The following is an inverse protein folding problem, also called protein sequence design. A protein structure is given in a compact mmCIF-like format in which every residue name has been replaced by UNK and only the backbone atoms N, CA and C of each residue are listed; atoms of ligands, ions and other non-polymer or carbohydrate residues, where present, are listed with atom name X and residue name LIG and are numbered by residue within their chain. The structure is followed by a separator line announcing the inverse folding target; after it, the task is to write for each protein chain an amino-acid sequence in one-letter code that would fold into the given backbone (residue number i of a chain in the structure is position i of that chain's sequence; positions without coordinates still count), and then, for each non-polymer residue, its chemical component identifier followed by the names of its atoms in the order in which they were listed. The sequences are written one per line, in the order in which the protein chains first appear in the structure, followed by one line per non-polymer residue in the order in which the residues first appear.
data_IF_258233326720
#
_entry.id   IF_258233326720
#
_cell.length_a   1.000
_cell.length_b   1.000
_cell.length_c   1.000
_cell.angle_alpha   90.00
_cell.angle_beta   90.00
_cell.angle_gamma   90.00
#
_symmetry.space_group_name_H-M   'P 1'
#
loop_
_entity.id
_entity.type
_entity.pdbx_description
1 polymer ?
#
# COMPACT_ATOMS: atom_id res chain seq x y z
N UNK A 1 -6.29 -1.82 -9.79
CA UNK A 1 -6.31 -3.26 -9.90
C UNK A 1 -6.87 -3.36 -11.13
N UNK A 2 -6.70 -3.97 -12.36
CA UNK A 2 -6.68 -4.87 -13.39
C UNK A 2 -7.74 -5.60 -12.86
N UNK A 3 -8.95 -5.69 -13.00
CA UNK A 3 -9.69 -6.53 -12.45
C UNK A 3 -10.07 -7.42 -13.64
N UNK A 4 -9.09 -8.84 -13.67
CA UNK A 4 -9.05 -10.05 -15.02
C UNK A 4 -10.39 -10.47 -14.94
N UNK A 5 -12.00 -9.66 -14.89
CA UNK A 5 -12.97 -9.97 -15.04
C UNK A 5 -13.18 -10.00 -16.13
N UNK A 6 -14.29 -10.63 -17.24
CA UNK A 6 -15.16 -10.16 -17.88
C UNK A 6 -16.08 -8.90 -17.49
N UNK A 7 -16.65 -8.22 -19.10
CA UNK A 7 -17.52 -7.00 -18.68
C UNK A 7 -18.77 -7.82 -17.88
N UNK A 8 -19.22 -8.74 -18.34
CA UNK A 8 -20.37 -9.57 -17.79
C UNK A 8 -20.39 -9.95 -16.16
N UNK A 9 -19.20 -10.04 -15.72
CA UNK A 9 -18.66 -10.58 -14.33
C UNK A 9 -18.84 -9.17 -13.58
N UNK A 10 -18.07 -8.22 -13.83
CA UNK A 10 -18.52 -6.93 -13.57
C UNK A 10 -19.43 -6.45 -13.30
N UNK A 11 -20.33 -6.18 -14.08
CA UNK A 11 -22.14 -6.21 -14.12
C UNK A 11 -22.50 -6.60 -13.19
N UNK A 12 -22.49 -8.23 -13.16
CA UNK A 12 -23.13 -8.87 -11.94
C UNK A 12 -22.78 -8.85 -10.83
N UNK A 13 -21.33 -8.81 -10.62
CA UNK A 13 -20.77 -8.28 -9.37
C UNK A 13 -21.05 -6.88 -8.71
N UNK A 14 -21.26 -5.49 -9.39
CA UNK A 14 -21.95 -4.34 -9.02
C UNK A 14 -23.39 -4.50 -9.08
N UNK A 15 -24.05 -4.90 -9.32
CA UNK A 15 -25.70 -5.31 -9.34
C UNK A 15 -26.03 -5.60 -7.98
N UNK A 16 -24.72 -6.77 -7.07
CA UNK A 16 -24.85 -7.65 -6.09
C UNK A 16 -24.23 -6.57 -4.89
N UNK A 17 -23.25 -5.68 -5.21
CA UNK A 17 -23.32 -4.67 -4.62
C UNK A 17 -24.36 -3.49 -4.14
N UNK A 18 -25.02 -3.33 -5.41
CA UNK A 18 -25.69 -2.26 -5.28
C UNK A 18 -27.11 -2.72 -4.55
N UNK A 19 -27.45 -4.10 -4.56
CA UNK A 19 -28.58 -4.52 -3.88
C UNK A 19 -28.41 -4.65 -2.82
N UNK A 20 -27.31 -5.13 -2.30
CA UNK A 20 -26.56 -5.41 -0.98
C UNK A 20 -26.28 -3.72 -0.32
N UNK A 21 -26.48 -3.04 -0.80
CA UNK A 21 -26.43 -1.63 -0.39
C UNK A 21 -25.04 -1.18 -0.37
N UNK A 22 -24.42 -1.65 -0.99
CA UNK A 22 -22.57 -1.41 -0.36
C UNK A 22 -22.31 -0.26 -1.34
N UNK A 23 -22.84 -0.29 -2.82
CA UNK A 23 -22.29 1.07 -3.35
C UNK A 23 -23.95 1.63 -4.17
N UNK A 24 -23.73 2.70 -4.45
CA UNK A 24 -25.19 3.70 -5.53
C UNK A 24 -24.34 4.27 -6.99
N UNK A 25 -25.24 4.31 -8.14
CA UNK A 25 -24.54 4.88 -9.10
C UNK A 25 -25.00 6.22 -9.13
N UNK A 26 -24.03 6.73 -9.64
CA UNK A 26 -24.48 8.62 -8.90
C UNK A 26 -24.84 9.13 -10.63
N UNK A 27 -25.36 9.96 -11.12
CA UNK A 27 -26.55 10.48 -12.29
C UNK A 27 -24.82 10.69 -13.56
N UNK A 28 -23.97 10.43 -12.84
CA UNK A 28 -23.14 10.08 -14.07
C UNK A 28 -22.58 8.91 -14.11
N UNK A 29 -23.59 8.00 -13.68
CA UNK A 29 -22.98 6.28 -13.43
C UNK A 29 -21.61 5.97 -13.24
N UNK A 30 -20.88 6.81 -12.41
CA UNK A 30 -20.20 6.54 -11.46
C UNK A 30 -20.33 6.02 -10.23
N UNK A 31 -19.49 4.61 -9.51
CA UNK A 31 -20.17 4.37 -8.52
C UNK A 31 -19.37 4.90 -7.15
N UNK A 32 -20.17 4.66 -6.18
CA UNK A 32 -19.98 5.62 -4.64
C UNK A 32 -19.92 4.35 -3.90
N UNK A 33 -19.27 4.63 -3.06
CA UNK A 33 -19.65 3.69 -2.13
C UNK A 33 -20.75 4.36 -0.72
N UNK A 34 -21.72 3.41 -0.74
CA UNK A 34 -22.54 4.07 0.67
C UNK A 34 -21.85 4.17 2.16
N UNK A 35 -22.46 4.36 3.40
CA UNK A 35 -21.83 4.48 4.58
C UNK A 35 -21.66 3.13 4.69
N UNK A 36 -22.60 2.28 4.20
CA UNK A 36 -22.72 1.12 4.76
C UNK A 36 -21.51 0.36 3.65
N UNK A 37 -20.95 1.03 2.77
CA UNK A 37 -19.86 0.49 1.59
C UNK A 37 -18.47 0.77 2.36
N UNK A 38 -18.62 1.63 2.86
CA UNK A 38 -17.72 2.64 3.32
C UNK A 38 -16.98 2.32 4.95
N UNK A 39 -17.70 1.13 5.44
CA UNK A 39 -17.93 0.88 6.85
C UNK A 39 -17.30 -0.48 6.32
N UNK A 40 -18.04 -1.56 5.73
CA UNK A 40 -17.52 -2.84 5.38
C UNK A 40 -16.00 -2.87 4.38
N UNK A 41 -15.58 -1.85 3.32
CA UNK A 41 -14.51 -1.68 3.19
C UNK A 41 -13.34 -1.17 4.03
N UNK A 42 -13.32 -0.34 5.34
CA UNK A 42 -12.39 -0.27 6.05
C UNK A 42 -12.29 -1.36 6.69
N UNK A 43 -13.47 -2.02 7.19
CA UNK A 43 -13.17 -3.25 8.07
C UNK A 43 -12.83 -4.42 7.10
N UNK A 44 -12.61 -4.69 6.03
CA UNK A 44 -11.89 -5.52 5.15
C UNK A 44 -10.61 -5.08 5.73
N UNK A 45 -10.10 -3.55 5.15
CA UNK A 45 -8.90 -3.35 5.14
C UNK A 45 -8.28 -3.01 6.07
N UNK A 46 -8.81 -2.87 7.50
CA UNK A 46 -8.28 -3.47 8.97
C UNK A 46 -7.79 -4.78 9.05
N UNK A 47 -8.73 -5.72 8.86
CA UNK A 47 -7.88 -6.86 8.96
C UNK A 47 -6.90 -7.42 7.58
N UNK A 48 -7.23 -6.76 6.63
CA UNK A 48 -6.15 -7.39 5.97
C UNK A 48 -4.33 -6.16 6.10
N UNK A 49 -4.47 -5.26 7.42
CA UNK A 49 -3.29 -4.54 7.34
C UNK A 49 -2.68 -4.81 8.89
N UNK A 50 -3.91 -5.73 9.25
CA UNK A 50 -3.49 -6.48 10.48
C UNK A 50 -2.69 -7.86 10.37
N UNK A 51 -3.10 -8.27 9.51
CA UNK A 51 -3.13 -9.69 8.95
C UNK A 51 -1.06 -9.46 8.71
N UNK A 52 -0.86 -8.28 7.50
CA UNK A 52 0.09 -8.03 6.71
C UNK A 52 1.09 -7.52 7.98
N UNK A 53 0.49 -7.16 9.03
CA UNK A 53 1.61 -6.95 10.30
C UNK A 53 2.26 -7.94 11.09
N UNK A 54 0.98 -8.75 11.60
CA UNK A 54 1.33 -9.98 11.89
C UNK A 54 2.07 -11.29 11.11
N UNK A 55 1.83 -11.14 10.04
CA UNK A 55 2.49 -11.73 9.03
C UNK A 55 4.33 -11.56 8.92
N UNK A 56 4.25 -10.59 9.14
CA UNK A 56 5.76 -9.15 9.32
C UNK A 56 6.44 -9.58 10.32
N UNK A 57 5.96 -9.01 11.14
CA UNK A 57 6.35 -8.93 12.37
C UNK A 57 6.44 -10.04 13.47
N UNK A 58 5.68 -10.98 13.47
CA UNK A 58 5.30 -12.17 14.48
C UNK A 58 5.97 -12.94 13.73
N UNK A 59 5.48 -13.48 12.22
CA UNK A 59 6.02 -14.53 11.97
C UNK A 59 7.38 -14.37 10.83
N UNK A 60 7.64 -13.08 10.15
CA UNK A 60 9.36 -12.74 9.95
C UNK A 60 8.82 -13.23 8.49
N UNK A 61 7.55 -13.27 8.10
CA UNK A 61 7.60 -13.84 6.31
C UNK A 61 8.32 -12.87 5.32
N UNK A 62 9.01 -12.97 4.70
CA UNK A 62 9.71 -11.99 4.04
C UNK A 62 8.98 -10.69 3.39
N UNK A 63 8.99 -9.74 3.73
CA UNK A 63 8.03 -8.22 3.24
C UNK A 63 7.70 -8.63 2.14
N UNK A 64 8.06 -8.72 0.63
CA UNK A 64 7.80 -9.07 -0.55
C UNK A 64 6.87 -9.96 -0.83
N UNK A 65 6.62 -11.14 0.21
CA UNK A 65 5.28 -12.00 0.10
C UNK A 65 4.10 -11.49 1.15
N UNK A 66 4.21 -10.81 1.95
CA UNK A 66 3.49 -9.98 3.59
C UNK A 66 1.96 -10.17 2.23
N UNK A 67 1.70 -8.69 1.65
CA UNK A 67 0.40 -8.85 1.09
C UNK A 67 -0.58 -10.47 0.40
N UNK A 68 0.15 -11.26 -0.16
CA UNK A 68 0.01 -12.22 -1.00
C UNK A 68 -1.02 -13.10 0.15
N UNK A 69 -0.03 -13.26 1.14
CA UNK A 69 -0.16 -14.33 1.98
C UNK A 69 -1.86 -13.27 3.14
N UNK A 70 -1.30 -12.13 3.69
CA UNK A 70 -2.50 -11.19 3.98
C UNK A 70 -3.90 -11.55 3.40
N UNK A 71 -3.87 -11.05 2.11
CA UNK A 71 -5.13 -11.60 1.24
C UNK A 71 -5.92 -12.89 1.49
N UNK A 72 -5.47 -13.56 1.50
CA UNK A 72 -5.85 -14.88 2.13
C UNK A 72 -6.23 -15.17 3.43
N UNK A 73 -5.34 -14.49 4.73
CA UNK A 73 -5.92 -14.41 5.89
C UNK A 73 -7.08 -13.46 6.13
N UNK A 74 -6.97 -12.26 5.60
CA UNK A 74 -7.69 -11.17 6.17
C UNK A 74 -9.80 -11.91 6.02
N UNK A 75 -9.70 -12.41 5.34
CA UNK A 75 -11.23 -13.40 5.50
C UNK A 75 -11.46 -14.16 6.32
N UNK A 76 -10.25 -14.86 6.38
CA UNK A 76 -10.70 -16.34 8.13
C UNK A 76 -10.57 -15.21 9.21
N UNK A 77 -10.08 -13.80 9.59
CA UNK A 77 -9.95 -13.17 10.46
C UNK A 77 -11.40 -12.60 11.34
N UNK A 78 -12.37 -13.18 11.81
CA UNK A 78 -13.27 -12.42 12.36
C UNK A 78 -13.12 -11.30 13.18
N UNK A 79 -14.61 -10.29 13.71
CA UNK A 79 -14.46 -9.71 14.08
C UNK A 79 -13.72 -9.81 15.81
N UNK A 80 -13.91 -10.95 16.58
CA UNK A 80 -13.01 -10.99 17.66
C UNK A 80 -11.63 -11.17 17.37
N UNK A 81 -11.37 -11.79 16.47
CA UNK A 81 -10.02 -12.40 16.46
C UNK A 81 -8.99 -10.96 15.68
N UNK A 82 -9.53 -10.33 15.06
CA UNK A 82 -9.27 -8.92 14.81
C UNK A 82 -8.97 -7.95 15.63
N UNK A 83 -9.66 -7.24 16.88
CA UNK A 83 -9.91 -6.91 18.09
C UNK A 83 -8.90 -7.65 18.73
N UNK A 84 -8.67 -9.47 18.93
CA UNK A 84 -7.65 -9.74 19.95
C UNK A 84 -6.09 -9.67 19.09
N UNK A 85 -6.21 -9.40 18.05
CA UNK A 85 -4.86 -9.46 17.27
C UNK A 85 -4.26 -8.18 16.95
N UNK A 86 -4.98 -7.00 17.26
CA UNK A 86 -4.92 -5.49 17.13
C UNK A 86 -4.22 -5.23 18.67
N UNK A 87 -5.14 -5.62 20.32
CA UNK A 87 -4.23 -5.67 21.14
C UNK A 87 -3.01 -6.45 21.37
N UNK A 88 -2.92 -7.53 21.16
CA UNK A 88 -1.51 -7.91 20.93
C UNK A 88 -0.48 -7.85 20.23
N UNK A 89 -0.57 -7.05 18.67
CA UNK A 89 0.00 -6.63 18.20
C UNK A 89 0.67 -4.76 18.82
N UNK A 90 0.15 -4.40 19.89
CA UNK A 90 0.17 -3.13 20.78
C UNK A 90 -0.64 -1.93 19.72
N UNK A 91 -1.93 -2.21 19.11
CA UNK A 91 -2.50 -1.08 18.10
C UNK A 91 -1.31 -0.87 16.64
N UNK A 92 -1.12 -1.35 16.13
CA UNK A 92 -0.29 -0.78 15.10
C UNK A 92 -0.90 0.21 14.14
N UNK A 93 -0.11 1.35 14.12
CA UNK A 93 -0.89 2.36 13.20
C UNK A 93 -0.48 2.09 11.60
N UNK A 94 0.08 1.61 11.01
CA UNK A 94 0.74 0.95 9.80
C UNK A 94 0.92 0.01 9.49
N UNK A 95 0.27 -0.66 8.08
CA UNK A 95 0.87 -1.71 7.86
C UNK A 95 2.46 -1.80 7.33
N UNK A 96 3.08 -2.88 7.06
CA UNK A 96 4.62 -3.11 7.05
C UNK A 96 4.74 -2.16 5.69
N UNK A 97 3.59 -2.19 4.37
CA UNK A 97 3.80 -1.05 3.32
C UNK A 97 3.93 -0.03 3.36
N UNK A 98 3.09 0.40 4.55
CA UNK A 98 3.11 2.10 4.60
C UNK A 98 1.76 2.42 5.01
N UNK A 99 0.93 1.62 4.65
CA UNK A 99 -0.56 1.97 4.51
C UNK A 99 -1.27 2.27 6.35
N UNK A 100 -1.90 3.25 6.29
CA UNK A 100 -2.49 3.58 7.49
C UNK A 100 -3.68 2.45 7.77
N UNK A 101 -3.53 2.29 9.36
CA UNK A 101 -4.79 1.36 9.61
C UNK A 101 -6.20 2.55 9.34
N UNK A 102 -7.40 2.06 9.24
CA UNK A 102 -8.16 3.07 9.13
C UNK A 102 -8.57 3.48 10.41
N UNK A 103 -8.97 5.36 9.61
CA UNK A 103 -9.21 6.27 10.75
C UNK A 103 -7.79 6.80 11.05
N UNK A 104 -7.02 5.86 10.85
CA UNK A 104 -4.96 6.76 10.88
C UNK A 104 -4.96 7.59 9.69
N UNK A 105 -4.60 8.81 10.16
CA UNK A 105 -3.86 9.86 9.30
C UNK A 105 -2.28 10.10 9.25
N UNK A 106 -1.72 9.75 8.06
CA UNK A 106 -0.15 10.34 8.61
C UNK A 106 0.28 10.91 9.57
N UNK A 107 1.27 11.78 10.12
CA UNK A 107 1.77 12.68 10.41
C UNK A 107 1.94 13.86 9.38
N UNK A 108 0.85 14.63 9.65
CA UNK A 108 1.30 16.05 8.76
C UNK A 108 1.86 16.94 8.22
N UNK A 109 3.17 15.77 7.88
CA UNK A 109 4.40 16.11 7.01
C UNK A 109 3.56 15.89 5.50
N UNK A 110 4.15 16.89 4.43
CA UNK A 110 3.46 16.82 3.35
C UNK A 110 4.60 15.37 2.57
N UNK A 111 3.72 14.82 2.30
CA UNK A 111 3.89 13.25 1.55
C UNK A 111 4.13 13.74 0.01
N UNK A 112 4.95 13.28 -0.89
CA UNK A 112 5.33 13.69 -2.47
C UNK A 112 5.50 12.54 -2.65
N UNK A 113 5.11 11.98 -3.91
CA UNK A 113 5.72 11.19 -4.86
C UNK A 113 7.00 10.92 -5.06
N UNK A 114 7.98 9.84 -4.55
CA UNK A 114 9.22 9.60 -5.12
C UNK A 114 9.68 9.55 -6.01
N UNK A 115 9.41 10.26 -7.44
CA UNK A 115 9.26 10.53 -8.38
C UNK A 115 9.21 11.68 -9.05
N UNK A 116 8.75 13.04 -8.17
CA UNK A 116 8.72 14.47 -7.93
C UNK A 116 10.19 15.05 -6.64
N UNK A 117 10.37 13.85 -6.17
CA UNK A 117 11.45 14.37 -4.82
C UNK A 117 13.31 15.12 -5.50
N UNK A 118 13.42 15.96 -5.36
CA UNK A 118 14.90 16.58 -5.79
C UNK A 118 15.95 16.17 -6.25
N UNK A 119 16.84 16.56 -6.65
CA UNK A 119 18.10 15.98 -6.89
C UNK A 119 19.17 16.24 -5.99
N UNK A 120 19.73 15.49 -4.79
CA UNK A 120 20.45 16.02 -3.83
C UNK A 120 19.65 16.36 -2.06
N UNK A 121 18.55 15.89 -2.05
CA UNK A 121 16.98 16.14 -1.18
C UNK A 121 17.48 14.79 -0.28
N UNK A 122 17.82 14.31 0.86
CA UNK A 122 17.25 13.18 1.35
C UNK A 122 15.84 12.63 1.80
N UNK A 123 15.36 12.01 1.73
CA UNK A 123 14.03 11.24 1.60
C UNK A 123 13.60 9.98 2.72
N UNK A 124 12.77 9.59 3.13
CA UNK A 124 12.46 8.87 3.85
C UNK A 124 11.55 7.92 2.90
N UNK A 125 11.03 6.51 3.34
CA UNK A 125 9.81 6.39 2.14
C UNK A 125 9.18 5.75 3.62
N UNK A 126 7.83 6.31 2.64
CA UNK A 126 6.70 6.90 3.83
C UNK A 126 5.58 5.23 3.60
N UNK A 127 5.40 5.12 2.02
CA UNK A 127 3.87 4.45 2.07
C UNK A 127 4.34 4.15 0.32
N UNK A 128 4.21 2.24 0.11
CA UNK A 128 3.72 2.42 -1.13
C UNK A 128 2.23 2.37 -2.12
N UNK A 129 2.15 2.73 -2.90
CA UNK A 129 0.84 2.76 -3.86
C UNK A 129 0.43 0.98 -3.54
N UNK A 130 -0.57 0.58 -3.29
CA UNK A 130 -1.30 -0.56 -3.12
C UNK A 130 -1.26 -1.15 -4.76
N UNK A 131 -1.72 -0.52 -5.56
CA UNK A 131 -1.51 -1.34 -6.95
C UNK A 131 -0.23 -1.83 -7.46
N UNK A 132 0.89 -1.75 -6.39
CA UNK A 132 2.26 -2.76 -6.85
C UNK A 132 2.78 -3.75 -5.74
N UNK A 133 1.59 -3.73 -4.69
CA UNK A 133 1.94 -4.79 -3.51
C UNK A 133 1.73 -6.45 -3.75
N UNK A 134 0.53 -6.69 -5.23
CA UNK A 134 0.58 -7.88 -5.69
C UNK A 134 2.02 -7.96 -6.76
N UNK A 135 3.09 -7.08 -7.21
CA UNK A 135 4.00 -7.45 -8.17
C UNK A 135 5.31 -7.93 -7.05
N UNK A 136 5.56 -9.23 -6.95
CA UNK A 136 6.30 -10.09 -6.02
C UNK A 136 7.69 -9.96 -6.26
N UNK A 137 8.02 -9.87 -7.51
CA UNK A 137 9.39 -9.35 -8.19
C UNK A 137 9.85 -7.92 -7.93
N UNK A 138 8.95 -7.00 -8.70
CA UNK A 138 9.38 -5.86 -7.47
C UNK A 138 9.34 -5.37 -6.57
N UNK A 139 8.32 -6.01 -5.09
CA UNK A 139 8.43 -5.86 -4.29
C UNK A 139 9.82 -6.26 -3.78
N UNK A 140 10.14 -7.36 -3.84
CA UNK A 140 11.67 -8.08 -3.57
C UNK A 140 12.81 -7.55 -4.47
N UNK A 141 12.47 -6.56 -5.11
CA UNK A 141 14.34 -5.79 -5.76
C UNK A 141 13.76 -4.92 -5.24
N UNK A 142 12.77 -3.69 -4.07
CA UNK A 142 12.59 -2.86 -3.13
C UNK A 142 13.26 -3.07 -2.06
N UNK A 143 12.73 -4.58 -1.63
CA UNK A 143 13.50 -4.67 -0.40
C UNK A 143 14.63 -5.22 -0.37
N UNK A 144 15.40 -5.50 -1.50
CA UNK A 144 16.72 -5.83 -1.50
C UNK A 144 17.26 -4.79 -1.75
N UNK A 145 16.94 -3.84 -2.51
CA UNK A 145 17.34 -2.48 -2.15
C UNK A 145 17.16 -1.10 -1.07
N UNK A 146 16.77 -2.07 -0.33
CA UNK A 146 16.11 -1.10 1.11
C UNK A 146 15.39 0.01 0.99
N UNK A 147 14.25 -0.10 -0.58
CA UNK A 147 13.39 1.18 -0.48
C UNK A 147 11.75 0.40 0.04
N UNK A 148 11.83 0.62 1.40
CA UNK A 148 11.06 0.27 2.16
C UNK A 148 10.35 1.09 2.96
N UNK A 149 9.14 1.46 3.26
CA UNK A 149 9.08 2.21 4.78
C UNK A 149 10.03 2.53 5.60
N UNK A 150 10.05 3.61 6.17
CA UNK A 150 11.09 4.12 7.13
C UNK A 150 12.31 4.09 6.75
N UNK A 151 12.87 3.80 5.55
CA UNK A 151 13.94 3.75 4.82
C UNK A 151 14.43 5.35 4.50
N UNK A 152 15.70 5.37 4.56
CA UNK A 152 16.25 7.02 3.94
C UNK A 152 17.09 6.53 2.94
N UNK A 153 17.06 7.31 1.78
CA UNK A 153 17.92 7.38 0.63
C UNK A 153 18.00 9.05 0.48
N UNK A 154 18.99 9.60 -0.22
CA UNK A 154 19.36 10.45 -0.89
C UNK A 154 19.09 10.17 -2.29
N UNK A 155 18.23 11.55 -3.25
CA UNK A 155 17.78 11.30 -4.49
C UNK A 155 19.44 11.98 -5.30
N UNK A 156 20.51 10.93 -5.79
CA UNK A 156 21.54 11.23 -6.30
C UNK A 156 21.46 11.30 -7.67
N UNK A 157 20.73 11.34 -8.29
CA UNK A 157 20.71 11.85 -10.14
C UNK A 157 19.05 11.55 -10.49
N UNK A 158 19.16 11.92 -11.51
CA UNK A 158 17.56 12.14 -12.26
C UNK A 158 18.06 11.62 -13.86
N UNK A 159 17.96 11.15 -14.61
CA UNK A 159 18.40 10.59 -15.49
C UNK A 159 17.01 10.61 -16.71
N UNK A 160 16.76 11.69 -17.12
CA UNK A 160 15.65 12.04 -17.89
C UNK A 160 15.34 10.96 -19.63
N UNK A 161 16.57 10.68 -19.95
CA UNK A 161 16.75 9.71 -21.28
C UNK A 161 16.31 8.66 -20.96
N UNK A 162 16.90 8.15 -19.98
CA UNK A 162 16.39 6.55 -19.45
C UNK A 162 14.95 6.68 -18.43
N UNK A 163 14.61 7.62 -18.26
CA UNK A 163 13.18 8.36 -16.90
C UNK A 163 13.62 7.06 -15.92
N UNK A 164 14.66 7.57 -15.27
CA UNK A 164 15.67 6.88 -14.41
C UNK A 164 15.85 7.74 -13.17
N UNK A 165 15.27 7.65 -11.93
CA UNK A 165 16.09 7.96 -10.04
C UNK A 165 16.60 7.03 -10.06
N UNK A 166 18.06 7.47 -9.84
CA UNK A 166 19.08 7.39 -8.77
C UNK A 166 19.02 7.40 -7.55
N UNK A 167 18.95 6.02 -6.45
CA UNK A 167 18.75 6.39 -5.10
C UNK A 167 20.13 5.98 -4.73
N UNK A 168 20.57 6.83 -3.48
CA UNK A 168 21.83 6.30 -2.81
C UNK A 168 21.06 5.70 -1.70
N UNK A 169 21.88 4.73 -0.74
CA UNK A 169 21.94 4.24 0.51
C UNK A 169 23.08 3.60 1.15
N UNK A 170 23.21 3.41 1.92
CA UNK A 170 24.08 2.57 2.90
C UNK A 170 24.34 1.22 2.01
N UNK A 171 23.65 0.69 1.08
CA UNK A 171 24.15 -0.62 0.46
C UNK A 171 24.60 0.02 -0.93
N UNK A 172 24.53 0.96 -0.80
CA UNK A 172 24.75 1.59 -2.23
C UNK A 172 23.91 1.90 -3.52
N UNK A 173 24.05 2.24 -4.90
CA UNK A 173 22.84 2.60 -5.72
C UNK A 173 22.09 1.97 -6.03
N UNK A 174 20.61 2.12 -6.24
CA UNK A 174 19.52 1.88 -6.78
C UNK A 174 18.69 2.70 -7.89
N UNK A 175 18.45 1.79 -8.98
CA UNK A 175 18.13 2.48 -10.20
C UNK A 175 16.48 1.82 -10.09
N UNK A 176 15.84 3.56 -10.12
CA UNK A 176 14.17 3.09 -9.88
C UNK A 176 13.64 3.63 -11.42
N UNK A 177 12.63 2.81 -12.15
CA UNK A 177 12.02 3.56 -13.03
C UNK A 177 11.14 4.87 -12.70
N UNK A 178 10.85 6.20 -13.45
CA UNK A 178 9.93 6.80 -12.77
C UNK A 178 8.60 6.55 -12.45
N UNK A 179 8.47 5.56 -13.38
CA UNK A 179 6.60 5.42 -13.00
C UNK A 179 6.73 4.12 -11.77
N UNK A 180 7.58 3.64 -11.36
CA UNK A 180 7.96 2.80 -10.35
C UNK A 180 7.25 3.90 -9.39
N UNK A 181 8.77 4.56 -9.20
CA UNK A 181 8.93 5.87 -8.18
C UNK A 181 7.75 7.00 -8.20
N UNK A 182 6.61 6.55 -8.94
CA UNK A 182 6.04 7.54 -9.04
C UNK A 182 4.88 6.66 -7.91
N UNK A 183 4.71 5.51 -7.84
CA UNK A 183 4.15 4.94 -6.71
C UNK A 183 4.49 4.57 -5.39
N UNK A 184 5.87 5.56 -4.85
CA UNK A 184 6.24 5.64 -3.55
C UNK A 184 6.16 6.38 -3.29
N UNK A 185 5.23 7.04 -1.80
CA UNK A 185 5.16 7.75 -1.55
C UNK A 185 6.23 8.11 -0.33
N UNK A 186 6.93 9.86 -0.28
CA UNK A 186 8.16 9.99 0.89
C UNK A 186 7.88 11.14 1.30
N UNK A 187 8.88 11.54 2.25
CA UNK A 187 8.71 12.53 3.07
C UNK A 187 10.32 13.33 3.04
N UNK A 188 10.73 14.30 2.32
CA UNK A 188 12.11 15.16 2.42
C UNK A 188 12.14 15.10 4.25
N UNK A 189 13.24 14.84 4.57
CA UNK A 189 14.37 14.75 5.92
C UNK A 189 15.43 15.94 5.29
N UNK A 190 15.28 16.88 6.55
CA UNK A 190 16.86 17.59 7.12
C UNK A 190 18.21 16.91 6.80
#
# INVERSE_FOLDING_TARGET
QRLDSSPSTVHATLRRLERDGLVNLNDRKEIELTEKGKESAAGIAHRHNLAEYFLWHELKIPWYLVHTHAHSLEHAITPLVAARLEEYLGHPKFCPHGSPMPGIEHPHTPLLPLSEASTGTKIEVVMLDESIEDEEDLLKYLQDSLVMPGQQHMVQERIDVTHTLVLQSENGLTNLPYDIAALIDVREIC
#
